data_IF_190167601326
#
_entry.id   IF_190167601326
#
_cell.length_a   1.000
_cell.length_b   1.000
_cell.length_c   1.000
_cell.angle_alpha   90.00
_cell.angle_beta   90.00
_cell.angle_gamma   90.00
#
_symmetry.space_group_name_H-M   'P 1'
#
loop_
_entity.id
_entity.type
_entity.pdbx_description
1 polymer ?
#
# COMPACT_ATOMS: atom_id res chain seq x y z
N UNK A 1 4.11 45.76 46.80
CA UNK A 1 3.56 45.05 47.26
C UNK A 1 4.16 44.32 45.64
N UNK A 2 5.11 43.45 45.99
CA UNK A 2 5.64 42.81 45.49
C UNK A 2 4.69 41.16 45.00
N UNK A 3 4.01 41.63 43.45
CA UNK A 3 3.12 40.29 43.05
C UNK A 3 4.08 39.39 43.17
N UNK A 4 4.49 38.08 44.08
CA UNK A 4 5.12 36.58 43.56
C UNK A 4 3.87 35.90 42.55
N UNK A 5 4.72 36.24 40.95
CA UNK A 5 4.01 35.11 40.42
C UNK A 5 4.25 34.25 40.60
N UNK A 6 3.86 33.26 40.70
CA UNK A 6 3.96 31.60 41.10
C UNK A 6 4.26 31.04 39.59
N UNK A 7 5.42 31.08 39.19
CA UNK A 7 5.34 30.23 38.01
C UNK A 7 4.71 28.25 38.37
N UNK A 8 3.12 28.62 37.69
CA UNK A 8 2.57 27.36 38.14
C UNK A 8 3.31 26.40 37.09
N UNK A 9 3.59 25.27 37.47
CA UNK A 9 4.27 24.26 37.13
C UNK A 9 3.43 23.38 36.59
N UNK A 10 4.04 23.24 35.11
CA UNK A 10 3.12 22.31 34.49
C UNK A 10 3.66 20.76 34.90
N UNK A 11 3.04 20.32 35.15
CA UNK A 11 3.31 18.17 35.46
C UNK A 11 2.56 17.60 35.03
N UNK A 12 2.97 16.68 33.64
CA UNK A 12 2.63 15.64 32.75
C UNK A 12 2.95 14.09 33.27
N UNK A 13 1.76 13.63 33.70
CA UNK A 13 1.54 11.78 34.06
C UNK A 13 1.72 11.22 32.54
N UNK A 14 2.66 10.60 32.03
CA UNK A 14 2.96 9.64 30.75
C UNK A 14 1.74 8.09 30.65
N UNK A 15 1.60 7.73 31.84
CA UNK A 15 1.09 6.64 32.39
C UNK A 15 0.11 7.06 31.75
N UNK A 16 -0.72 7.89 32.65
CA UNK A 16 -2.47 8.27 32.86
C UNK A 16 -2.60 9.25 31.53
N UNK A 17 -1.05 9.54 30.65
CA UNK A 17 -1.54 10.71 29.58
C UNK A 17 -2.43 12.01 29.81
N UNK A 18 -1.50 12.19 31.41
CA UNK A 18 -2.46 13.86 31.82
C UNK A 18 -1.66 14.93 31.99
N UNK A 19 -2.24 16.10 31.73
CA UNK A 19 -1.45 17.44 32.20
C UNK A 19 -2.04 17.88 33.09
N UNK A 20 -1.40 18.60 34.70
CA UNK A 20 -1.93 19.01 35.50
C UNK A 20 -1.00 20.61 35.79
N UNK A 21 -2.15 21.28 35.42
CA UNK A 21 -1.87 23.03 35.63
C UNK A 21 -2.54 23.34 36.85
N UNK A 22 -1.68 23.75 38.06
CA UNK A 22 -2.33 23.79 39.19
C UNK A 22 -3.74 22.90 39.84
N UNK A 23 -5.27 23.00 40.39
CA UNK A 23 -6.29 22.76 40.36
C UNK A 23 -6.96 21.80 39.59
N UNK A 24 -6.26 22.04 38.06
CA UNK A 24 -6.74 21.32 36.58
C UNK A 24 -6.19 20.29 35.75
N UNK A 25 -6.78 18.81 36.18
CA UNK A 25 -6.41 18.35 35.24
C UNK A 25 -7.00 17.50 33.55
N UNK A 26 -6.15 17.68 32.68
CA UNK A 26 -6.24 17.34 31.40
C UNK A 26 -6.03 16.00 30.99
N UNK A 27 -7.09 15.00 30.04
CA UNK A 27 -6.91 13.94 30.06
C UNK A 27 -6.59 14.69 28.32
N UNK A 28 -4.87 14.14 28.02
CA UNK A 28 -4.80 14.33 26.54
C UNK A 28 -4.14 13.17 25.58
N UNK A 29 -5.63 12.78 24.92
CA UNK A 29 -5.93 11.91 24.16
C UNK A 29 -4.54 11.99 22.49
N UNK A 30 -4.43 12.90 22.34
CA UNK A 30 -3.38 13.23 20.88
C UNK A 30 -2.18 14.99 20.97
N UNK A 31 -1.28 14.65 21.28
CA UNK A 31 -0.30 15.75 21.09
C UNK A 31 -0.05 15.98 19.51
N UNK A 32 -0.40 16.64 18.86
CA UNK A 32 0.40 17.88 17.93
C UNK A 32 0.63 18.93 17.44
N UNK A 33 1.55 19.04 16.49
CA UNK A 33 1.93 20.61 16.59
C UNK A 33 2.07 20.45 15.01
N UNK A 34 2.22 21.61 13.86
CA UNK A 34 2.27 21.76 12.49
C UNK A 34 2.21 19.95 11.54
N UNK A 35 0.71 19.28 12.08
CA UNK A 35 0.42 17.98 11.87
C UNK A 35 1.27 17.06 11.70
N UNK A 36 2.49 16.89 12.88
CA UNK A 36 3.16 15.86 12.73
C UNK A 36 2.70 15.44 14.59
N UNK A 37 2.32 14.44 15.09
CA UNK A 37 2.38 13.64 15.68
C UNK A 37 3.14 13.65 17.30
N UNK A 38 3.56 14.14 18.00
CA UNK A 38 4.37 14.25 19.40
C UNK A 38 4.19 13.38 20.60
N UNK A 39 4.98 12.58 21.14
CA UNK A 39 5.13 12.07 22.22
C UNK A 39 4.90 13.21 23.46
N UNK A 40 4.22 12.90 24.25
CA UNK A 40 3.71 14.29 25.71
C UNK A 40 4.90 14.61 25.98
N UNK A 41 6.00 13.92 26.62
CA UNK A 41 6.89 13.88 27.08
C UNK A 41 8.27 15.20 26.30
N UNK A 42 7.44 15.09 25.23
CA UNK A 42 8.48 15.98 24.12
C UNK A 42 7.61 17.25 24.06
N UNK A 43 6.36 16.98 24.37
CA UNK A 43 5.01 18.23 24.86
C UNK A 43 5.62 19.31 26.05
N UNK A 44 6.67 19.04 26.69
CA UNK A 44 6.45 19.32 27.89
C UNK A 44 7.56 20.52 27.36
N UNK A 45 8.68 19.80 26.32
CA UNK A 45 9.84 21.01 26.15
C UNK A 45 9.49 22.08 25.49
N UNK A 46 8.54 21.52 24.61
CA UNK A 46 7.90 23.26 23.77
C UNK A 46 7.13 24.18 24.63
N UNK A 47 6.55 23.72 26.03
CA UNK A 47 5.87 24.74 26.55
C UNK A 47 6.52 25.08 28.07
N UNK A 48 7.99 24.23 28.17
CA UNK A 48 8.66 25.15 29.10
C UNK A 48 9.64 26.35 28.72
N UNK A 49 9.97 27.43 28.83
CA UNK A 49 10.48 28.60 28.34
C UNK A 49 11.69 28.93 28.13
N UNK A 50 12.59 27.55 29.10
CA UNK A 50 13.72 27.56 29.06
C UNK A 50 13.86 26.90 28.07
N UNK A 51 13.38 25.88 27.34
CA UNK A 51 13.79 24.80 26.76
C UNK A 51 12.58 24.82 25.25
N UNK A 52 11.87 25.85 25.10
CA UNK A 52 10.12 25.95 24.11
C UNK A 52 11.38 26.42 22.62
N UNK A 53 11.96 27.66 22.69
CA UNK A 53 12.67 27.72 21.49
C UNK A 53 13.91 26.83 20.64
N UNK A 54 15.00 26.45 21.98
CA UNK A 54 15.48 25.34 21.06
C UNK A 54 14.75 23.82 20.83
N UNK A 55 13.47 23.45 21.42
CA UNK A 55 12.95 22.36 21.10
C UNK A 55 12.03 22.88 19.88
N UNK A 56 11.27 23.70 19.90
CA UNK A 56 10.81 24.38 18.68
C UNK A 56 11.61 24.23 17.08
N UNK A 57 13.22 24.39 17.16
CA UNK A 57 14.47 24.47 16.09
C UNK A 57 14.31 23.44 15.88
N UNK A 58 14.79 21.86 17.22
CA UNK A 58 14.91 20.86 16.88
C UNK A 58 13.47 19.97 16.24
N UNK A 59 12.58 20.37 16.58
CA UNK A 59 11.05 19.53 15.65
C UNK A 59 11.26 20.26 14.20
N UNK A 60 11.61 21.26 14.04
CA UNK A 60 11.57 21.80 12.74
C UNK A 60 12.60 20.84 12.05
N UNK A 61 14.12 20.73 12.48
CA UNK A 61 14.78 19.80 11.67
C UNK A 61 14.05 18.54 11.92
N UNK A 62 14.00 18.05 12.44
CA UNK A 62 13.61 16.75 12.96
C UNK A 62 12.23 16.29 11.46
N UNK A 63 11.51 17.41 11.32
CA UNK A 63 10.61 17.20 10.15
C UNK A 63 11.03 17.35 9.00
N UNK A 64 12.25 18.20 9.04
CA UNK A 64 12.58 18.71 7.56
C UNK A 64 13.74 17.44 7.24
N UNK A 65 14.43 16.52 8.18
CA UNK A 65 15.31 15.56 8.22
C UNK A 65 14.61 14.33 8.09
N UNK A 66 13.85 13.67 8.14
CA UNK A 66 12.60 12.48 7.87
C UNK A 66 11.24 12.36 8.22
N UNK A 67 11.16 11.89 6.94
CA UNK A 67 9.47 11.57 6.60
C UNK A 67 9.28 10.17 7.35
N UNK A 68 10.21 9.20 8.03
CA UNK A 68 9.99 8.39 8.57
C UNK A 68 9.33 8.29 10.39
N UNK A 69 8.36 7.55 10.36
CA UNK A 69 8.10 7.93 11.44
C UNK A 69 8.40 7.09 13.01
N UNK A 70 9.05 6.16 12.90
CA UNK A 70 10.14 5.33 13.43
C UNK A 70 10.77 6.11 13.95
N UNK A 71 11.45 7.14 13.07
CA UNK A 71 12.93 7.86 13.30
C UNK A 71 12.53 8.98 13.83
N UNK A 72 11.69 9.39 13.38
CA UNK A 72 10.80 10.73 13.88
C UNK A 72 10.83 10.59 15.75
N UNK A 73 10.13 9.41 16.21
CA UNK A 73 9.88 8.91 17.40
C UNK A 73 10.91 8.80 18.12
N UNK A 74 12.09 7.87 17.63
CA UNK A 74 13.02 7.94 18.26
C UNK A 74 14.03 9.10 18.10
N UNK A 75 14.02 10.23 17.78
CA UNK A 75 14.37 11.51 17.94
C UNK A 75 13.74 12.18 19.03
N UNK A 76 12.50 12.02 19.12
CA UNK A 76 12.14 13.06 20.14
C UNK A 76 12.17 12.21 21.62
N UNK A 77 11.96 10.85 21.55
CA UNK A 77 12.80 9.96 22.78
C UNK A 77 14.10 10.58 23.11
N UNK A 78 14.90 10.33 22.14
CA UNK A 78 16.83 10.99 22.35
C UNK A 78 16.88 11.94 23.15
N UNK A 79 15.59 12.97 22.59
CA UNK A 79 15.87 14.21 22.90
C UNK A 79 15.08 14.56 24.23
N UNK A 80 14.00 13.80 24.94
CA UNK A 80 13.83 13.90 26.18
C UNK A 80 14.60 13.40 27.32
N UNK A 81 15.38 12.43 26.97
CA UNK A 81 16.32 11.05 27.84
C UNK A 81 17.42 11.79 27.82
N UNK A 82 18.01 12.39 26.41
CA UNK A 82 19.86 12.83 26.28
C UNK A 82 20.08 14.11 26.38
N UNK A 83 18.63 15.07 25.88
CA UNK A 83 18.81 16.32 25.79
C UNK A 83 18.56 16.71 24.53
N UNK A 84 17.85 17.57 24.23
CA UNK A 84 17.88 18.57 22.76
C UNK A 84 19.14 18.28 21.46
N UNK A 85 20.70 18.78 22.73
CA UNK A 85 21.13 19.04 21.85
C UNK A 85 22.28 17.07 21.24
N UNK A 86 21.55 16.22 21.86
CA UNK A 86 22.19 14.87 21.78
C UNK A 86 21.29 14.64 20.63
N UNK A 87 20.24 14.69 20.41
CA UNK A 87 19.46 14.83 19.28
C UNK A 87 19.46 15.39 17.64
N UNK A 88 20.06 16.50 18.37
CA UNK A 88 20.60 17.32 17.10
C UNK A 88 22.06 16.90 16.56
N UNK A 89 22.96 16.61 17.19
CA UNK A 89 24.14 16.09 16.97
C UNK A 89 23.87 14.46 16.23
N UNK A 90 22.94 14.39 16.50
CA UNK A 90 22.37 12.79 15.70
C UNK A 90 21.63 12.84 14.37
N UNK A 91 21.42 13.86 14.22
CA UNK A 91 20.55 14.99 12.92
C UNK A 91 21.96 15.33 11.96
N UNK A 92 22.67 15.99 12.15
CA UNK A 92 23.69 16.24 12.10
C UNK A 92 24.79 15.30 11.33
N UNK A 93 25.38 14.12 12.38
CA UNK A 93 25.98 13.28 11.59
C UNK A 93 25.70 12.77 10.28
N UNK A 94 24.21 12.79 10.58
CA UNK A 94 23.39 12.24 9.27
C UNK A 94 22.96 12.74 8.07
N UNK A 95 22.73 14.00 7.81
CA UNK A 95 22.55 15.31 7.64
C UNK A 95 23.33 14.93 6.29
N UNK A 96 24.98 15.38 6.15
CA UNK A 96 25.39 14.43 4.59
C UNK A 96 24.81 13.26 3.99
N UNK A 97 24.17 12.53 4.27
CA UNK A 97 23.47 11.77 3.39
C UNK A 97 22.49 11.54 3.07
N UNK A 98 21.56 12.63 2.96
CA UNK A 98 20.46 13.00 2.49
C UNK A 98 20.15 12.49 1.47
N UNK A 99 19.13 11.94 0.93
CA UNK A 99 18.76 11.24 -0.42
C UNK A 99 18.52 12.41 -1.69
N UNK A 100 18.80 12.10 -2.64
CA UNK A 100 19.24 13.45 -3.87
C UNK A 100 17.82 13.25 -4.95
N UNK A 101 17.76 13.69 -5.89
CA UNK A 101 17.03 13.14 -7.27
C UNK A 101 17.17 12.03 -7.62
N UNK A 102 18.66 11.80 -7.63
CA UNK A 102 19.63 10.45 -8.14
C UNK A 102 19.52 9.24 -7.26
N UNK A 103 19.10 8.15 -7.76
CA UNK A 103 18.82 7.00 -6.63
C UNK A 103 19.96 6.62 -6.30
N UNK A 104 19.80 6.13 -4.45
CA UNK A 104 21.39 5.90 -3.95
C UNK A 104 21.12 4.54 -3.22
N UNK A 105 21.69 3.91 -2.81
CA UNK A 105 21.82 2.87 -1.93
C UNK A 105 22.12 3.22 -0.60
N UNK A 106 21.45 2.29 0.43
CA UNK A 106 21.89 2.66 1.60
C UNK A 106 21.03 1.02 2.27
N UNK A 107 21.65 1.40 3.44
CA UNK A 107 21.49 0.23 4.60
C UNK A 107 20.03 0.33 5.00
N UNK A 108 18.87 -0.77 4.90
CA UNK A 108 17.68 -0.34 5.89
C UNK A 108 18.25 -0.45 7.35
N UNK A 109 17.28 -0.13 8.19
CA UNK A 109 17.47 -0.24 9.58
C UNK A 109 16.31 -1.24 10.53
N UNK A 110 15.95 -1.46 11.20
CA UNK A 110 15.50 -2.48 12.56
C UNK A 110 15.24 -1.06 13.67
N UNK A 111 13.95 -0.95 14.00
CA UNK A 111 13.71 -0.22 15.51
C UNK A 111 13.69 -1.44 16.50
N UNK A 112 14.51 -1.28 17.07
CA UNK A 112 14.29 -2.10 18.32
C UNK A 112 13.41 -1.40 19.70
N UNK A 113 12.22 -2.12 19.88
CA UNK A 113 11.07 -0.97 20.38
C UNK A 113 11.18 -1.03 21.48
N UNK A 114 12.12 -2.16 22.63
CA UNK A 114 12.13 -2.80 23.59
C UNK A 114 13.29 -1.58 24.30
N UNK A 115 14.47 -0.98 23.48
CA UNK A 115 15.70 -0.69 23.84
C UNK A 115 15.46 0.87 23.06
N UNK A 116 14.56 1.20 22.39
CA UNK A 116 14.16 2.07 21.46
C UNK A 116 15.61 2.35 20.85
N UNK A 117 16.23 1.70 20.30
CA UNK A 117 17.47 1.83 19.44
C UNK A 117 17.43 1.73 17.97
N UNK A 118 18.06 2.54 17.33
CA UNK A 118 18.10 2.21 16.00
C UNK A 118 19.41 1.30 15.27
N UNK A 119 18.93 0.17 14.94
CA UNK A 119 19.79 -0.75 14.68
C UNK A 119 19.82 -0.87 12.95
N UNK A 120 21.14 -1.40 12.00
CA UNK A 120 21.21 -1.36 10.57
C UNK A 120 20.65 -2.62 10.75
N UNK A 121 19.90 -3.04 9.97
CA UNK A 121 19.31 -4.09 9.18
C UNK A 121 20.40 -5.17 8.25
N UNK A 122 20.81 -6.15 8.96
CA UNK A 122 22.03 -7.23 8.95
C UNK A 122 21.91 -7.73 7.11
N UNK A 123 20.44 -7.48 6.47
CA UNK A 123 20.53 -8.42 5.74
C UNK A 123 19.70 -7.50 4.58
N UNK A 124 19.47 -6.21 4.49
CA UNK A 124 18.25 -5.49 3.78
C UNK A 124 19.53 -4.08 3.57
N UNK A 125 18.82 -3.71 2.21
CA UNK A 125 19.35 -2.37 1.15
C UNK A 125 17.95 -2.09 0.88
N UNK A 126 18.75 -0.80 1.10
CA UNK A 126 17.37 0.45 0.24
C UNK A 126 17.99 1.03 -0.84
N UNK A 127 16.81 0.89 -2.18
CA UNK A 127 17.32 2.30 -3.22
C UNK A 127 16.84 2.89 -2.76
N UNK A 128 17.03 4.50 -2.62
CA UNK A 128 16.32 5.77 -2.18
C UNK A 128 17.05 6.91 -2.98
N UNK A 129 15.48 7.75 -3.46
CA UNK A 129 15.69 8.96 -3.71
C UNK A 129 14.84 9.86 -3.27
N UNK A 130 14.88 11.65 -3.28
CA UNK A 130 13.78 11.86 -2.62
C UNK A 130 12.35 11.32 -2.94
N UNK A 131 12.02 10.52 -4.06
CA UNK A 131 10.42 10.36 -4.32
C UNK A 131 10.17 9.15 -4.27
N UNK A 132 11.20 8.47 -4.06
CA UNK A 132 10.67 6.88 -3.88
C UNK A 132 11.41 6.09 -3.38
N UNK A 133 11.50 5.21 -2.39
CA UNK A 133 12.42 4.43 -2.06
C UNK A 133 11.64 2.61 -1.74
N UNK A 134 12.64 1.99 -1.97
CA UNK A 134 12.57 0.49 -2.17
C UNK A 134 13.11 -0.07 -1.45
N UNK A 135 13.25 -1.13 -0.13
CA UNK A 135 13.74 -2.04 0.62
C UNK A 135 13.76 -3.33 -0.24
N UNK A 136 15.05 -4.33 -0.18
CA UNK A 136 15.44 -5.37 -0.93
C UNK A 136 16.08 -6.06 0.30
N UNK A 137 15.93 -7.63 0.74
CA UNK A 137 16.59 -8.52 1.45
C UNK A 137 17.34 -9.05 0.56
N UNK A 138 18.64 -9.30 1.07
CA UNK A 138 19.61 -9.78 1.09
C UNK A 138 20.32 -10.98 1.40
N UNK A 139 20.58 -12.27 0.42
CA UNK A 139 21.56 -13.45 1.03
C UNK A 139 22.64 -12.98 1.75
N UNK A 140 23.17 -12.15 1.38
CA UNK A 140 24.89 -11.89 2.41
C UNK A 140 24.66 -10.88 3.43
N UNK A 141 25.24 -10.57 4.16
CA UNK A 141 25.70 -9.98 5.23
C UNK A 141 25.79 -8.03 4.76
N UNK A 142 24.97 -7.30 5.09
CA UNK A 142 25.11 -6.03 4.37
C UNK A 142 26.12 -4.78 5.08
N UNK A 143 26.95 -5.58 6.30
CA UNK A 143 27.18 -4.81 7.17
C UNK A 143 28.90 -4.49 6.39
N UNK A 144 29.34 -5.16 5.20
CA UNK A 144 30.43 -5.13 4.94
C UNK A 144 30.30 -3.77 3.88
N UNK A 145 28.99 -3.54 3.21
CA UNK A 145 29.27 -2.72 1.98
C UNK A 145 29.21 -1.22 2.37
N UNK A 146 29.83 -0.48 3.49
CA UNK A 146 30.15 0.85 3.65
C UNK A 146 28.66 1.76 3.60
N UNK A 147 27.93 1.22 3.39
CA UNK A 147 26.42 2.03 3.20
C UNK A 147 25.90 2.58 3.86
N UNK A 148 25.63 4.39 4.12
CA UNK A 148 24.97 5.00 4.66
C UNK A 148 23.37 4.27 5.20
N UNK A 149 22.64 4.65 6.60
CA UNK A 149 21.41 4.19 6.56
C UNK A 149 20.30 4.87 6.32
N UNK A 150 19.53 4.59 6.08
CA UNK A 150 18.36 5.36 5.45
C UNK A 150 17.67 5.43 6.29
N UNK A 151 17.47 6.91 7.33
CA UNK A 151 17.15 7.22 7.97
C UNK A 151 15.92 8.47 7.72
N UNK A 152 15.53 8.58 6.41
CA UNK A 152 15.03 9.96 5.99
C UNK A 152 12.95 9.55 5.47
N UNK A 153 13.39 8.17 4.89
CA UNK A 153 11.98 7.82 4.32
C UNK A 153 11.75 6.29 4.72
N UNK A 154 10.88 5.96 4.89
CA UNK A 154 10.28 4.25 4.99
C UNK A 154 10.40 4.40 3.89
N UNK A 155 10.74 3.21 3.42
CA UNK A 155 11.14 2.28 2.33
C UNK A 155 9.66 0.84 1.97
N UNK A 156 9.15 1.15 0.74
CA UNK A 156 8.28 -0.12 0.32
C UNK A 156 9.22 -1.43 0.75
N UNK A 157 9.01 -2.03 1.40
CA UNK A 157 9.86 -3.30 1.51
C UNK A 157 8.77 -4.43 0.57
N UNK A 158 10.05 -4.34 -0.38
CA UNK A 158 9.57 -6.50 -1.13
C UNK A 158 10.47 -7.72 -0.72
N UNK A 159 10.05 -8.27 -0.40
CA UNK A 159 10.84 -9.70 -0.02
C UNK A 159 11.23 -9.96 -1.35
N UNK A 160 12.57 -9.71 -2.07
CA UNK A 160 13.59 -9.99 -2.86
C UNK A 160 14.30 -10.45 -2.39
N UNK A 161 14.82 -11.23 -2.24
CA UNK A 161 16.37 -11.68 -2.03
C UNK A 161 17.61 -11.77 -2.83
N UNK A 162 18.20 -10.94 -3.11
CA UNK A 162 19.57 -10.42 -3.74
C UNK A 162 20.69 -11.46 -3.29
N UNK A 163 21.24 -12.26 -4.39
CA UNK A 163 22.56 -12.69 -4.34
C UNK A 163 23.54 -11.56 -4.36
N UNK A 164 24.70 -11.83 -3.63
CA UNK A 164 25.68 -10.82 -4.44
C UNK A 164 25.86 -10.21 -5.69
N UNK A 165 25.94 -11.76 -6.42
CA UNK A 165 25.95 -10.87 -8.15
C UNK A 165 24.43 -10.32 -8.36
N UNK A 166 23.35 -10.65 -8.09
CA UNK A 166 22.82 -9.61 -8.04
C UNK A 166 22.22 -8.29 -7.80
N UNK A 167 22.68 -8.31 -6.40
CA UNK A 167 23.81 -6.79 -6.00
C UNK A 167 24.68 -5.67 -6.94
N UNK A 168 25.97 -6.62 -7.31
CA UNK A 168 27.08 -6.20 -8.12
C UNK A 168 26.27 -5.57 -9.17
N UNK A 169 25.17 -6.54 -9.83
CA UNK A 169 24.14 -5.82 -11.20
C UNK A 169 23.47 -4.87 -10.78
N UNK A 170 22.53 -4.90 -9.56
CA UNK A 170 21.79 -3.19 -9.19
C UNK A 170 22.82 -2.58 -8.96
N UNK A 171 24.15 -2.75 -8.26
CA UNK A 171 24.79 -1.38 -8.21
C UNK A 171 25.61 -0.53 -9.66
N UNK A 172 25.55 -1.62 -10.47
CA UNK A 172 26.12 -1.19 -12.42
C UNK A 172 24.69 -0.41 -12.85
N UNK A 173 23.38 -0.84 -12.56
CA UNK A 173 22.12 -0.25 -13.16
C UNK A 173 21.31 0.04 -12.31
N UNK A 174 21.81 0.88 -11.05
CA UNK A 174 21.00 1.33 -10.13
C UNK A 174 19.88 2.52 -10.82
N UNK A 175 19.92 3.24 -11.85
CA UNK A 175 18.89 4.27 -12.31
C UNK A 175 18.35 3.21 -13.10
N UNK A 176 18.56 2.83 -13.79
CA UNK A 176 17.61 1.48 -14.80
C UNK A 176 16.32 0.32 -13.72
N UNK A 177 16.90 0.45 -12.55
CA UNK A 177 16.85 -0.89 -12.06
C UNK A 177 15.51 0.31 -10.66
N UNK A 178 15.66 1.19 -10.68
CA UNK A 178 15.19 2.38 -9.74
C UNK A 178 13.57 2.95 -10.57
N UNK A 179 14.03 3.01 -12.04
CA UNK A 179 13.13 3.80 -12.68
C UNK A 179 11.71 2.37 -12.91
N UNK A 180 12.54 1.04 -13.17
CA UNK A 180 11.69 0.30 -13.43
C UNK A 180 11.00 -0.41 -12.04
N UNK A 181 11.41 -0.24 -11.24
CA UNK A 181 10.81 -0.93 -9.94
C UNK A 181 9.66 0.86 -9.41
N UNK A 182 9.87 1.71 -9.53
CA UNK A 182 8.67 2.58 -9.60
C UNK A 182 7.61 2.48 -10.38
N UNK A 183 7.66 1.95 -11.55
CA UNK A 183 6.53 1.34 -12.41
C UNK A 183 5.98 0.21 -12.24
N UNK A 184 6.81 -0.88 -11.60
CA UNK A 184 6.23 -1.52 -10.78
C UNK A 184 5.56 -1.51 -9.56
N UNK A 185 6.07 -0.54 -8.95
CA UNK A 185 5.03 -0.08 -7.36
C UNK A 185 4.00 0.47 -8.05
N UNK A 186 3.53 1.16 -9.30
CA UNK A 186 2.58 1.89 -9.60
C UNK A 186 1.60 0.49 -9.90
N UNK A 187 1.77 -0.37 -10.38
CA UNK A 187 0.66 -1.69 -10.54
C UNK A 187 -0.29 -2.06 -9.18
N UNK A 188 -1.38 -1.48 -9.55
CA UNK A 188 -2.41 -1.70 -8.17
C UNK A 188 -2.60 -3.17 -8.42
N UNK A 189 -2.80 -3.58 -7.30
CA UNK A 189 -4.06 -4.88 -7.20
C UNK A 189 -3.39 -6.45 -7.28
N UNK A 190 -1.45 -6.37 -7.25
CA UNK A 190 -0.64 -7.82 -7.48
C UNK A 190 -0.23 -7.34 -6.28
N UNK A 191 0.55 -8.68 -5.97
CA UNK A 191 0.84 -9.51 -4.40
C UNK A 191 2.34 -9.21 -4.57
N UNK A 192 2.73 -8.65 -3.15
CA UNK A 192 4.25 -8.53 -3.14
C UNK A 192 5.41 -9.79 -3.48
N UNK A 193 4.77 -10.95 -3.65
CA UNK A 193 5.32 -11.81 -4.21
C UNK A 193 5.70 -11.71 -5.99
N UNK A 194 4.52 -11.44 -6.28
CA UNK A 194 4.69 -11.11 -7.25
C UNK A 194 5.13 -10.10 -8.11
N UNK A 195 5.25 -8.78 -7.41
CA UNK A 195 6.43 -7.80 -7.51
C UNK A 195 7.54 -8.03 -6.77
N UNK A 196 7.83 -9.18 -6.25
CA UNK A 196 9.19 -9.92 -6.24
C UNK A 196 9.92 -10.78 -6.85
N UNK A 197 8.89 -11.10 -7.80
CA UNK A 197 9.45 -11.62 -9.32
C UNK A 197 9.81 -11.16 -9.94
N UNK A 198 8.51 -10.19 -10.47
CA UNK A 198 9.24 -9.18 -11.73
C UNK A 198 10.82 -8.13 -11.21
N UNK A 199 10.51 -7.83 -9.88
CA UNK A 199 11.94 -7.27 -9.97
C UNK A 199 13.38 -8.20 -9.82
N UNK A 200 13.07 -9.51 -9.19
CA UNK A 200 13.86 -10.30 -9.44
C UNK A 200 14.47 -10.60 -10.86
N UNK A 201 13.24 -11.40 -11.54
CA UNK A 201 13.66 -11.11 -12.83
C UNK A 201 14.34 -10.58 -14.09
N UNK A 202 13.97 -8.77 -13.63
CA UNK A 202 14.91 -7.56 -14.38
C UNK A 202 16.38 -7.87 -13.32
N UNK A 203 16.54 -7.82 -12.61
CA UNK A 203 18.39 -7.87 -12.23
C UNK A 203 19.08 -9.12 -12.78
N UNK A 204 18.09 -10.48 -13.23
CA UNK A 204 18.66 -11.56 -13.88
C UNK A 204 18.75 -11.05 -15.47
N UNK A 205 17.64 -10.64 -15.80
CA UNK A 205 17.71 -9.87 -17.35
C UNK A 205 16.71 -8.97 -17.52
N UNK A 206 16.91 -7.97 -18.07
CA UNK A 206 16.06 -6.61 -18.13
C UNK A 206 14.91 -7.52 -19.10
N UNK A 207 14.74 -7.78 -20.25
CA UNK A 207 13.88 -8.24 -20.77
C UNK A 207 12.87 -9.10 -20.04
N UNK A 208 13.57 -10.25 -19.65
CA UNK A 208 12.57 -10.83 -18.79
C UNK A 208 11.74 -9.89 -17.63
N UNK A 209 12.53 -9.18 -16.67
CA UNK A 209 11.86 -7.64 -16.03
C UNK A 209 10.73 -7.35 -16.95
N UNK A 210 10.65 -7.06 -18.27
CA UNK A 210 9.70 -5.93 -19.06
C UNK A 210 9.25 -6.75 -19.37
N UNK A 211 8.99 -8.18 -19.93
CA UNK A 211 8.09 -9.44 -20.16
C UNK A 211 7.32 -9.56 -18.69
N UNK A 212 7.98 -10.09 -17.71
CA UNK A 212 6.97 -9.94 -16.98
C UNK A 212 6.09 -8.97 -16.10
N UNK A 213 6.81 -7.81 -16.09
CA UNK A 213 5.74 -6.70 -15.97
C UNK A 213 4.59 -6.22 -17.20
N UNK A 214 4.79 -6.93 -18.09
CA UNK A 214 3.80 -6.46 -18.93
C UNK A 214 3.07 -7.83 -19.18
N UNK A 215 3.29 -8.91 -18.74
CA UNK A 215 2.54 -9.68 -18.59
C UNK A 215 1.38 -9.36 -17.16
N UNK A 216 1.63 -8.80 -15.99
CA UNK A 216 1.08 -8.49 -15.34
C UNK A 216 -0.06 -7.53 -15.48
N UNK A 217 1.15 -6.28 -15.94
CA UNK A 217 0.17 -4.89 -16.31
C UNK A 217 -1.48 -5.74 -17.44
N UNK A 218 -1.34 -6.50 -17.94
CA UNK A 218 -1.93 -7.31 -19.15
C UNK A 218 -3.25 -8.07 -18.54
N UNK A 219 -2.35 -8.61 -17.12
CA UNK A 219 -3.56 -9.51 -15.96
C UNK A 219 -4.37 -8.08 -15.55
N UNK A 220 -4.06 -7.33 -14.91
CA UNK A 220 -4.46 -6.14 -14.08
C UNK A 220 -5.77 -5.47 -15.51
N UNK A 221 -5.35 -5.00 -16.58
CA UNK A 221 -6.08 -4.66 -17.60
C UNK A 221 -7.25 -5.56 -18.18
N UNK A 222 -7.02 -6.73 -17.95
CA UNK A 222 -8.26 -7.93 -18.24
C UNK A 222 -8.97 -7.98 -16.84
N UNK A 223 -8.35 -8.16 -15.51
CA UNK A 223 -9.48 -8.04 -14.81
C UNK A 223 -10.18 -6.59 -14.04
N UNK A 224 -9.48 -5.46 -14.49
CA UNK A 224 -10.16 -4.07 -14.72
C UNK A 224 -11.60 -4.18 -15.40
N UNK A 225 -11.00 -4.79 -16.75
CA UNK A 225 -12.35 -5.01 -17.96
C UNK A 225 -13.06 -6.17 -17.71
N UNK A 226 -13.05 -7.44 -16.73
CA UNK A 226 -13.97 -7.99 -16.30
C UNK A 226 -14.52 -7.13 -15.40
N UNK A 227 -14.10 -6.83 -14.00
CA UNK A 227 -14.97 -5.76 -13.21
C UNK A 227 -16.03 -5.26 -13.65
N UNK A 228 -15.60 -4.24 -15.06
CA UNK A 228 -16.48 -3.32 -15.00
C UNK A 228 -17.39 -3.69 -15.99
N UNK A 229 -17.35 -5.16 -16.96
CA UNK A 229 -18.42 -5.73 -17.69
C UNK A 229 -19.57 -6.05 -16.69
N UNK A 230 -18.67 -6.94 -15.48
CA UNK A 230 -19.64 -7.84 -14.73
C UNK A 230 -20.49 -6.40 -13.73
N UNK A 231 -20.10 -5.30 -13.33
CA UNK A 231 -20.98 -4.25 -12.84
C UNK A 231 -21.54 -3.48 -13.94
N UNK A 232 -21.25 -3.67 -15.15
CA UNK A 232 -22.43 -2.85 -15.93
C UNK A 232 -23.74 -4.16 -16.03
N UNK A 233 -23.26 -5.49 -16.05
CA UNK A 233 -24.10 -6.46 -16.17
C UNK A 233 -25.08 -6.70 -14.94
N UNK A 234 -24.36 -6.48 -13.87
CA UNK A 234 -25.01 -5.99 -12.54
C UNK A 234 -26.24 -5.03 -12.30
N UNK A 235 -26.15 -3.64 -12.75
CA UNK A 235 -26.73 -2.68 -13.20
C UNK A 235 -27.98 -2.93 -14.72
N UNK A 236 -27.49 -3.50 -15.34
CA UNK A 236 -28.51 -3.92 -16.62
C UNK A 236 -29.17 -4.72 -16.46
N UNK A 237 -29.27 -5.89 -15.80
CA UNK A 237 -29.26 -7.34 -16.02
C UNK A 237 -29.19 -8.02 -16.90
N UNK A 238 -29.13 -7.63 -18.03
CA UNK A 238 -29.63 -8.50 -19.05
C UNK A 238 -28.21 -7.56 -20.43
N UNK A 239 -27.13 -8.62 -20.41
CA UNK A 239 -25.91 -8.08 -22.02
C UNK A 239 -26.35 -8.49 -22.92
N UNK A 240 -26.35 -8.36 -24.11
CA UNK A 240 -26.46 -9.44 -25.62
C UNK A 240 -24.95 -9.82 -25.51
N UNK A 241 -25.07 -11.03 -26.25
CA UNK A 241 -23.87 -11.64 -26.79
C UNK A 241 -24.10 -12.17 -28.00
N UNK A 242 -23.08 -12.42 -28.71
CA UNK A 242 -23.17 -13.37 -30.08
C UNK A 242 -23.96 -14.78 -29.38
N UNK A 243 -25.13 -15.04 -29.81
CA UNK A 243 -25.18 -16.17 -29.70
C UNK A 243 -26.53 -16.23 -29.15
N UNK A 244 -26.98 -14.67 -28.29
CA UNK A 244 -27.72 -14.93 -27.22
C UNK A 244 -27.53 -13.35 -26.14
N UNK A 245 -28.11 -14.07 -24.95
CA UNK A 245 -27.88 -13.47 -23.86
C UNK A 245 -27.49 -13.35 -22.39
N UNK A 246 -26.51 -12.45 -21.65
CA UNK A 246 -26.25 -13.04 -20.66
C UNK A 246 -27.28 -12.33 -19.72
N UNK A 247 -27.99 -12.85 -18.23
CA UNK A 247 -28.69 -12.04 -17.41
C UNK A 247 -27.98 -12.49 -16.13
N UNK A 248 -27.99 -11.57 -15.62
CA UNK A 248 -27.60 -11.26 -14.15
C UNK A 248 -29.06 -10.83 -13.32
N UNK A 249 -28.94 -12.71 -12.37
CA UNK A 249 -29.90 -13.13 -11.30
C UNK A 249 -29.42 -13.71 -9.88
N UNK A 250 -30.09 -12.76 -8.51
CA UNK A 250 -29.24 -13.17 -7.61
C UNK A 250 -27.71 -13.75 -7.10
N UNK A 251 -26.82 -12.59 -7.76
CA UNK A 251 -25.43 -13.20 -7.62
C UNK A 251 -24.95 -14.59 -8.45
N UNK A 252 -25.99 -15.08 -9.38
CA UNK A 252 -25.80 -15.80 -10.92
C UNK A 252 -25.70 -15.33 -11.86
N UNK A 253 -24.97 -15.73 -12.71
CA UNK A 253 -25.18 -15.80 -14.35
C UNK A 253 -26.42 -16.90 -14.81
N UNK A 254 -26.88 -16.00 -16.05
CA UNK A 254 -27.63 -17.30 -16.53
C UNK A 254 -27.51 -16.90 -18.54
N UNK A 255 -27.27 -17.89 -19.50
CA UNK A 255 -27.33 -17.33 -20.59
C UNK A 255 -28.85 -17.96 -21.06
N UNK A 256 -29.52 -17.50 -21.85
CA UNK A 256 -30.19 -17.86 -22.86
C UNK A 256 -29.85 -17.65 -24.35
N UNK A 257 -30.19 -18.42 -25.01
CA UNK A 257 -29.86 -18.97 -26.40
C UNK A 257 -30.88 -18.27 -27.18
N UNK A 258 -30.26 -17.82 -28.49
CA UNK A 258 -30.90 -17.39 -29.79
C UNK A 258 -32.48 -18.34 -29.65
N UNK A 259 -32.37 -19.04 -29.80
CA UNK A 259 -34.00 -20.59 -30.29
C UNK A 259 -34.58 -20.48 -28.55
N UNK A 260 -34.01 -19.75 -27.58
CA UNK A 260 -34.85 -19.44 -26.18
C UNK A 260 -34.37 -20.72 -25.17
N UNK A 261 -33.54 -21.46 -24.84
CA UNK A 261 -32.96 -22.56 -24.33
C UNK A 261 -32.29 -21.36 -22.96
N UNK A 262 -32.68 -21.47 -21.87
CA UNK A 262 -31.85 -20.97 -21.01
C UNK A 262 -31.04 -22.21 -19.79
N UNK A 263 -30.16 -21.30 -19.57
CA UNK A 263 -28.65 -22.21 -19.09
C UNK A 263 -28.21 -21.54 -18.00
N UNK A 264 -27.93 -22.24 -16.49
CA UNK A 264 -27.46 -21.46 -15.72
C UNK A 264 -25.83 -21.79 -15.49
N UNK A 265 -25.25 -20.43 -15.59
CA UNK A 265 -23.90 -20.83 -14.93
C UNK A 265 -23.66 -21.69 -13.93
N UNK A 266 -22.59 -22.71 -14.06
CA UNK A 266 -22.55 -23.40 -12.60
C UNK A 266 -21.97 -23.36 -11.85
N UNK A 267 -21.05 -22.44 -11.62
CA UNK A 267 -20.31 -22.07 -10.41
C UNK A 267 -20.64 -20.66 -9.80
N UNK A 268 -20.95 -20.44 -8.56
CA UNK A 268 -21.15 -19.67 -7.55
C UNK A 268 -19.71 -18.46 -7.52
N UNK A 269 -19.02 -18.74 -7.83
CA UNK A 269 -17.11 -18.25 -7.82
C UNK A 269 -17.49 -16.88 -8.38
N UNK A 270 -17.36 -15.63 -8.40
CA UNK A 270 -17.31 -14.39 -8.75
C UNK A 270 -16.38 -14.43 -9.23
N UNK A 271 -15.17 -15.01 -9.50
CA UNK A 271 -13.73 -15.03 -10.72
C UNK A 271 -14.57 -15.41 -11.43
N UNK A 272 -14.38 -16.29 -11.62
CA UNK A 272 -15.16 -17.40 -12.51
C UNK A 272 -16.22 -16.51 -13.62
N UNK A 273 -17.04 -16.48 -12.68
CA UNK A 273 -18.01 -15.71 -13.76
C UNK A 273 -18.14 -14.35 -14.42
N UNK A 274 -16.87 -13.58 -13.68
CA UNK A 274 -16.28 -12.71 -14.58
C UNK A 274 -15.34 -13.20 -15.75
N UNK A 275 -15.04 -13.91 -15.48
CA UNK A 275 -14.15 -14.92 -16.30
C UNK A 275 -15.20 -15.47 -17.83
N UNK A 276 -16.16 -15.84 -17.56
CA UNK A 276 -17.20 -16.29 -18.25
C UNK A 276 -17.60 -14.98 -19.17
N UNK A 277 -18.33 -13.89 -18.49
CA UNK A 277 -18.65 -13.03 -19.04
C UNK A 277 -17.81 -12.14 -19.90
N UNK A 278 -16.49 -12.09 -19.75
CA UNK A 278 -15.43 -11.18 -20.49
C UNK A 278 -15.61 -12.09 -21.70
N UNK A 279 -15.19 -13.74 -21.57
CA UNK A 279 -15.03 -14.02 -22.86
C UNK A 279 -16.27 -14.31 -23.69
N UNK A 280 -16.96 -14.26 -23.16
CA UNK A 280 -18.92 -14.13 -23.98
C UNK A 280 -18.88 -12.90 -25.03
N UNK A 281 -18.29 -11.86 -24.00
CA UNK A 281 -18.47 -10.30 -24.74
C UNK A 281 -17.66 -9.94 -25.43
N UNK A 282 -16.22 -10.45 -25.07
CA UNK A 282 -15.04 -10.09 -25.83
C UNK A 282 -14.44 -10.68 -26.62
N UNK A 283 -14.42 -12.16 -27.11
CA UNK A 283 -13.85 -13.30 -27.36
C UNK A 283 -15.40 -13.79 -28.31
N UNK A 284 -16.63 -13.44 -27.84
CA UNK A 284 -17.84 -14.04 -28.58
C UNK A 284 -17.27 -15.32 -28.43
N UNK A 285 -17.58 -16.06 -27.28
CA UNK A 285 -17.06 -17.52 -27.27
C UNK A 285 -17.97 -17.39 -25.64
N UNK A 286 -19.07 -18.57 -25.77
CA UNK A 286 -19.51 -19.28 -24.74
C UNK A 286 -19.11 -20.75 -24.44
N UNK A 287 -18.84 -20.88 -23.69
CA UNK A 287 -18.36 -21.95 -22.81
C UNK A 287 -19.42 -22.97 -22.23
N UNK A 288 -20.04 -23.93 -22.86
CA UNK A 288 -21.40 -24.99 -22.47
C UNK A 288 -20.78 -25.69 -21.33
N UNK A 289 -19.27 -26.31 -21.30
CA UNK A 289 -19.13 -27.04 -20.37
C UNK A 289 -18.93 -26.22 -18.94
N UNK A 290 -19.55 -24.78 -19.03
CA UNK A 290 -19.21 -24.22 -17.83
C UNK A 290 -21.21 -23.95 -17.43
N UNK A 291 -21.91 -24.34 -18.17
CA UNK A 291 -23.55 -24.00 -18.25
C UNK A 291 -23.73 -25.54 -17.64
N UNK A 292 -25.22 -25.46 -17.02
CA UNK A 292 -26.10 -26.67 -16.75
C UNK A 292 -27.51 -25.80 -16.92
N UNK A 293 -28.53 -26.67 -17.09
CA UNK A 293 -29.82 -27.13 -17.75
C UNK A 293 -30.34 -26.79 -16.17
N UNK A 294 -30.20 -27.09 -15.40
CA UNK A 294 -30.66 -27.09 -13.98
C UNK A 294 -30.79 -25.87 -13.68
N UNK A 295 -32.30 -25.76 -13.99
CA UNK A 295 -32.81 -24.35 -13.21
C UNK A 295 -34.16 -24.51 -13.04
N UNK A 296 -34.41 -24.03 -11.40
CA UNK A 296 -35.58 -24.23 -10.89
C UNK A 296 -37.01 -23.76 -11.96
N UNK A 297 -38.15 -24.18 -11.81
CA UNK A 297 -39.20 -23.55 -12.03
C UNK A 297 -39.36 -21.53 -11.42
N UNK A 298 -39.46 -21.50 -10.51
CA UNK A 298 -38.92 -20.52 -9.64
C UNK A 298 -38.15 -19.14 -9.99
N UNK A 299 -36.73 -20.01 -10.20
CA UNK A 299 -35.77 -19.10 -11.03
C UNK A 299 -35.84 -18.95 -12.41
N UNK A 300 -36.10 -19.59 -13.03
CA UNK A 300 -37.21 -19.60 -14.45
C UNK A 300 -38.24 -18.50 -14.77
N UNK A 301 -39.27 -18.13 -13.61
CA UNK A 301 -40.13 -17.01 -13.87
C UNK A 301 -39.44 -15.84 -13.29
N UNK A 302 -38.80 -15.56 -12.95
CA UNK A 302 -37.96 -14.39 -12.27
C UNK A 302 -36.72 -13.94 -13.53
N UNK A 303 -36.07 -14.62 -14.10
CA UNK A 303 -35.34 -14.72 -15.43
C UNK A 303 -36.34 -14.34 -16.31
N UNK A 304 -37.26 -14.98 -16.59
CA UNK A 304 -38.95 -14.20 -17.59
C UNK A 304 -39.49 -12.64 -16.45
N UNK A 305 -39.60 -12.69 -15.72
CA UNK A 305 -39.49 -11.04 -15.48
C UNK A 305 -38.66 -10.28 -15.70
N UNK A 306 -37.69 -10.27 -15.66
CA UNK A 306 -36.28 -9.61 -15.98
C UNK A 306 -36.23 -9.36 -17.47
N UNK A 307 -36.04 -10.42 -18.23
CA UNK A 307 -36.51 -10.42 -19.55
C UNK A 307 -37.40 -9.75 -20.03
N UNK A 308 -38.76 -9.86 -19.74
CA UNK A 308 -39.60 -8.84 -20.12
C UNK A 308 -39.81 -7.54 -19.52
N UNK A 309 -39.34 -7.08 -18.68
CA UNK A 309 -38.79 -5.85 -18.51
C UNK A 309 -37.95 -4.71 -19.35
N UNK A 310 -36.88 -5.55 -19.65
CA UNK A 310 -35.97 -4.91 -20.79
C UNK A 310 -36.17 -5.71 -21.74
N UNK A 311 -36.48 -6.47 -22.43
CA UNK A 311 -36.65 -7.43 -23.87
C UNK A 311 -37.35 -7.80 -24.20
N UNK A 312 -39.03 -7.23 -23.80
CA UNK A 312 -40.19 -7.75 -23.37
C UNK A 312 -40.67 -8.72 -25.01
N UNK A 313 -40.43 -8.51 -26.12
CA UNK A 313 -40.12 -9.33 -27.11
C UNK A 313 -39.27 -11.02 -26.98
N UNK A 314 -38.74 -11.13 -26.23
CA UNK A 314 -38.56 -12.47 -25.87
C UNK A 314 -38.80 -12.91 -24.83
N UNK A 315 -39.25 -12.69 -23.77
CA UNK A 315 -40.30 -12.58 -23.16
C UNK A 315 -41.12 -13.75 -23.36
N UNK A 316 -42.09 -12.48 -24.45
CA UNK A 316 -43.28 -13.58 -24.84
C UNK A 316 -43.19 -14.86 -25.88
N UNK A 317 -41.68 -14.73 -26.13
CA UNK A 317 -40.98 -16.27 -26.86
C UNK A 317 -40.65 -17.50 -25.61
N UNK A 318 -40.36 -16.96 -24.74
CA UNK A 318 -40.00 -17.86 -23.58
C UNK A 318 -41.17 -18.19 -22.45
N UNK A 319 -41.95 -17.43 -22.25
CA UNK A 319 -43.42 -17.72 -21.77
C UNK A 319 -43.98 -18.92 -22.47
N UNK A 320 -43.92 -20.55 -21.76
CA UNK A 320 -44.89 -21.03 -22.27
C UNK A 320 -46.48 -20.86 -22.06
#
# INVERSE_FOLDING_TARGET
MNANIHEEKITVDERNKTIRFGDLEFKVHRCSIWGASLPLSYAKLLVDPATAIAAKTLLSNILNFTSDILIREFLFVKAVREGINAAQKFIDRYSGYTPTKKPQLYRDFWKNFSENTIKPAARRVAVVSTEFAIALTTSFQVSKLNLPLNLYCSADAYRTSLTEKEYQRLICRLEDFFFFSKKVASLERITNQRVAKILKAFLQNEEKGWKEYNNALKDINRRNKQNELYSILKSKKIFSVTGGYIIYLHGMLYYLTKNGELYRFSSWKTRLQKEFLYQAVTKNRINFNKLTDKISPEERRQLLTIIGQKRPDLAVVLAP
#
